data_IF_055195961374
#
_entry.id   IF_055195961374
#
_cell.length_a   1.000
_cell.length_b   1.000
_cell.length_c   1.000
_cell.angle_alpha   90.00
_cell.angle_beta   90.00
_cell.angle_gamma   90.00
#
_symmetry.space_group_name_H-M   'P 1'
#
loop_
_entity.id
_entity.type
_entity.pdbx_description
1 polymer ?
#
# COMPACT_ATOMS: atom_id res chain seq x y z
N UNK A 1 7.94 12.30 -4.72
CA UNK A 1 6.98 11.41 -5.89
C UNK A 1 7.41 10.29 -6.08
N UNK A 2 7.99 9.06 -6.23
CA UNK A 2 7.40 7.43 -6.31
C UNK A 2 6.63 7.20 -5.08
N UNK A 3 6.98 8.01 -4.13
CA UNK A 3 5.84 7.36 -2.80
C UNK A 3 4.01 7.89 -3.66
N UNK A 4 3.45 9.04 -3.98
CA UNK A 4 2.40 9.35 -4.82
C UNK A 4 2.46 8.51 -5.71
N UNK A 5 2.97 8.16 -7.03
CA UNK A 5 3.28 7.32 -8.18
C UNK A 5 2.37 5.77 -7.30
N UNK A 6 3.59 5.36 -6.36
CA UNK A 6 2.91 3.74 -5.87
C UNK A 6 1.45 4.15 -5.29
N UNK A 7 1.10 5.09 -4.27
CA UNK A 7 -0.04 4.88 -4.08
C UNK A 7 -1.12 4.92 -4.43
N UNK A 8 -0.70 5.61 -5.94
CA UNK A 8 -2.00 6.16 -7.07
C UNK A 8 -2.17 4.65 -7.75
N UNK A 9 -1.34 4.16 -7.48
CA UNK A 9 -1.14 2.86 -8.52
C UNK A 9 -1.97 1.84 -7.15
N UNK A 10 -1.37 1.55 -6.22
CA UNK A 10 -2.31 0.96 -4.90
C UNK A 10 -3.65 1.02 -5.08
N UNK A 11 -4.37 2.59 -4.65
CA UNK A 11 -5.51 2.94 -5.47
C UNK A 11 -6.46 2.75 -6.40
N UNK A 12 -6.16 2.32 -7.78
CA UNK A 12 -6.23 1.74 -8.99
C UNK A 12 -6.18 0.47 -9.24
N UNK A 13 -5.81 -0.49 -8.19
CA UNK A 13 -5.77 -2.24 -8.63
C UNK A 13 -6.67 -2.44 -7.00
N UNK A 14 -7.20 -1.13 -6.07
CA UNK A 14 -7.27 -1.91 -5.15
C UNK A 14 -8.82 -0.90 -4.21
N UNK A 15 -9.28 0.34 -5.16
CA UNK A 15 -10.61 0.89 -5.48
C UNK A 15 -11.49 -0.08 -6.13
N UNK A 16 -12.82 -0.22 -5.63
CA UNK A 16 -14.18 -0.57 -6.23
C UNK A 16 -14.62 -0.06 -7.31
N UNK A 17 -14.35 1.48 -7.76
CA UNK A 17 -14.08 2.30 -9.25
C UNK A 17 -13.49 2.06 -10.27
N UNK A 18 -12.57 0.93 -10.50
CA UNK A 18 -11.70 0.49 -11.05
C UNK A 18 -11.43 -0.95 -11.56
N UNK A 19 -11.22 -1.18 -12.80
CA UNK A 19 -11.47 -2.51 -13.31
C UNK A 19 -10.81 -3.74 -12.92
N UNK A 20 -9.77 -3.24 -11.99
CA UNK A 20 -9.26 -4.86 -11.66
C UNK A 20 -9.84 -5.04 -10.13
N UNK A 21 -10.52 -4.58 -9.23
CA UNK A 21 -11.56 -4.84 -8.26
C UNK A 21 -12.77 -5.29 -8.76
N UNK A 22 -13.15 -4.58 -9.85
CA UNK A 22 -14.85 -5.21 -10.52
C UNK A 22 -14.40 -6.78 -10.99
N UNK A 23 -13.23 -7.16 -11.75
CA UNK A 23 -12.91 -8.47 -12.36
C UNK A 23 -12.99 -9.18 -11.57
N UNK A 24 -12.60 -8.87 -10.31
CA UNK A 24 -12.57 -9.89 -8.88
C UNK A 24 -14.08 -9.93 -8.48
N UNK A 25 -14.59 -9.13 -8.23
CA UNK A 25 -16.28 -9.26 -7.57
C UNK A 25 -17.13 -10.30 -8.82
N UNK A 26 -16.95 -9.68 -10.04
CA UNK A 26 -17.31 -10.42 -11.56
C UNK A 26 -17.05 -11.86 -11.67
N UNK A 27 -15.86 -12.78 -10.99
CA UNK A 27 -15.81 -13.99 -10.41
C UNK A 27 -15.65 -14.47 -9.53
N UNK A 28 -16.09 -13.67 -8.55
CA UNK A 28 -16.64 -14.47 -6.93
C UNK A 28 -18.49 -15.17 -7.55
N UNK A 29 -19.06 -14.31 -8.70
CA UNK A 29 -20.67 -15.33 -8.87
C UNK A 29 -20.20 -16.24 -9.57
N UNK A 30 -19.06 -16.88 -10.12
CA UNK A 30 -18.56 -17.85 -10.48
C UNK A 30 -18.41 -19.15 -9.97
N UNK A 31 -17.65 -18.38 -8.52
CA UNK A 31 -17.31 -19.66 -7.53
C UNK A 31 -16.08 -19.49 -6.77
N UNK A 32 -16.28 -19.86 -5.20
CA UNK A 32 -15.07 -19.30 -4.54
C UNK A 32 -13.20 -19.94 -5.36
N UNK A 33 -13.13 -20.73 -6.02
CA UNK A 33 -11.97 -20.82 -6.41
C UNK A 33 -11.34 -19.84 -7.65
N UNK A 34 -12.46 -19.56 -8.59
CA UNK A 34 -12.02 -18.35 -9.79
C UNK A 34 -11.95 -17.16 -8.80
N UNK A 35 -12.77 -16.94 -8.03
CA UNK A 35 -12.45 -15.51 -6.96
C UNK A 35 -11.10 -15.40 -6.51
N UNK A 36 -10.16 -16.97 -5.92
CA UNK A 36 -8.58 -16.56 -5.45
C UNK A 36 -8.17 -16.69 -6.10
N UNK A 37 -8.07 -16.82 -7.67
CA UNK A 37 -7.29 -17.37 -8.73
C UNK A 37 -7.39 -16.10 -9.44
N UNK A 38 -8.23 -15.34 -9.55
CA UNK A 38 -8.54 -13.80 -10.20
C UNK A 38 -7.87 -12.90 -8.93
N UNK A 39 -8.33 -12.96 -7.58
CA UNK A 39 -7.20 -12.24 -6.54
C UNK A 39 -6.11 -12.26 -6.85
N UNK A 40 -5.81 -13.29 -6.61
CA UNK A 40 -3.99 -13.71 -6.87
C UNK A 40 -3.31 -13.02 -7.87
N UNK A 41 -4.12 -13.31 -9.39
CA UNK A 41 -3.98 -12.84 -10.43
C UNK A 41 -3.62 -10.88 -10.79
N UNK A 42 -4.77 -10.42 -10.01
CA UNK A 42 -4.56 -9.41 -9.72
C UNK A 42 -3.46 -8.29 -8.85
N UNK A 43 -3.46 -9.38 -7.52
CA UNK A 43 -2.54 -8.78 -7.02
C UNK A 43 -1.32 -8.87 -7.23
N UNK A 44 -0.34 -9.76 -7.85
CA UNK A 44 0.40 -10.41 -8.81
C UNK A 44 1.02 -8.85 -9.78
N UNK A 45 -0.45 -8.45 -10.57
CA UNK A 45 0.43 -7.42 -11.64
C UNK A 45 0.21 -6.20 -10.85
N UNK A 46 -0.33 -6.02 -9.53
CA UNK A 46 -0.46 -4.72 -9.09
C UNK A 46 0.84 -4.52 -8.51
N UNK A 47 1.63 -5.99 -8.05
CA UNK A 47 3.42 -5.38 -7.94
C UNK A 47 4.20 -5.03 -8.53
N UNK A 48 3.88 -5.11 -9.64
CA UNK A 48 4.94 -4.88 -10.92
C UNK A 48 5.54 -3.53 -11.12
N UNK A 49 4.39 -2.69 -11.28
CA UNK A 49 4.44 -1.37 -11.24
C UNK A 49 4.87 -0.67 -10.49
N UNK A 50 4.62 -1.09 -9.50
CA UNK A 50 5.66 -0.56 -7.93
C UNK A 50 6.85 -0.90 -7.82
N UNK A 51 7.29 -1.82 -8.10
CA UNK A 51 8.76 -3.01 -8.47
C UNK A 51 9.37 -2.08 -9.48
N UNK A 52 8.70 -1.42 -10.51
CA UNK A 52 9.63 -0.62 -11.04
C UNK A 52 9.71 1.01 -11.01
N UNK A 53 8.63 1.21 -9.91
CA UNK A 53 9.22 2.83 -9.63
C UNK A 53 10.19 2.55 -8.22
N UNK A 54 10.15 1.83 -7.67
CA UNK A 54 11.49 1.45 -7.13
C UNK A 54 12.67 1.53 -7.34
N UNK A 55 12.91 0.41 -8.40
CA UNK A 55 13.95 0.55 -9.34
C UNK A 55 14.39 1.81 -9.30
N UNK A 56 13.07 2.72 -10.37
CA UNK A 56 13.72 4.09 -10.80
C UNK A 56 14.86 4.77 -9.90
N UNK A 57 13.84 4.72 -8.34
CA UNK A 57 13.74 5.97 -7.45
C UNK A 57 15.43 5.04 -6.89
N UNK A 58 15.25 3.94 -6.61
CA UNK A 58 17.09 3.19 -5.93
C UNK A 58 17.70 3.83 -7.30
N UNK A 59 17.63 3.43 -8.17
CA UNK A 59 18.71 3.84 -9.18
C UNK A 59 18.78 5.55 -9.15
N UNK A 60 18.34 6.29 -9.41
CA UNK A 60 18.40 7.72 -9.29
C UNK A 60 19.04 8.27 -8.35
N UNK A 61 17.83 8.25 -7.04
CA UNK A 61 18.78 8.37 -5.32
C UNK A 61 20.69 8.19 -5.33
N UNK A 62 20.76 6.87 -6.00
CA UNK A 62 22.12 6.44 -5.93
C UNK A 62 23.19 7.04 -6.84
N UNK A 63 22.56 7.38 -7.99
CA UNK A 63 23.27 7.97 -8.82
C UNK A 63 23.56 9.61 -8.31
N UNK A 64 22.82 9.99 -8.05
CA UNK A 64 22.47 11.51 -7.20
C UNK A 64 23.82 11.17 -6.07
N UNK A 65 23.63 10.82 -4.83
CA UNK A 65 23.75 10.73 -3.87
C UNK A 65 24.17 9.86 -2.85
N UNK A 66 24.27 8.38 -3.77
CA UNK A 66 25.27 7.28 -3.22
C UNK A 66 24.36 6.66 -2.50
N UNK A 67 24.32 5.86 -1.56
CA UNK A 67 23.47 4.91 -0.33
C UNK A 67 22.76 6.23 0.89
N UNK A 68 23.39 7.66 1.01
CA UNK A 68 22.96 8.15 1.81
C UNK A 68 21.61 8.88 0.79
N UNK A 69 21.57 9.34 -0.73
CA UNK A 69 20.66 9.34 -1.32
C UNK A 69 19.27 7.88 -1.49
N UNK A 70 19.66 6.66 -1.01
CA UNK A 70 17.89 5.94 -1.30
C UNK A 70 17.85 5.86 0.33
N UNK A 71 18.87 6.31 1.57
CA UNK A 71 18.20 6.62 2.51
C UNK A 71 17.47 7.75 2.89
N UNK A 72 17.82 8.90 2.40
CA UNK A 72 16.86 10.33 2.38
C UNK A 72 15.65 9.92 1.08
N UNK A 73 15.69 9.19 0.59
CA UNK A 73 14.58 8.34 -0.55
C UNK A 73 13.53 8.03 0.55
N UNK A 74 14.17 7.13 1.46
CA UNK A 74 13.10 6.24 1.82
C UNK A 74 12.84 7.59 3.02
N UNK A 75 13.35 8.41 3.98
CA UNK A 75 12.46 9.10 4.46
C UNK A 75 11.71 10.20 3.88
N UNK A 76 11.83 10.95 2.71
CA UNK A 76 10.82 11.58 1.83
C UNK A 76 9.55 10.43 1.79
N UNK A 77 9.55 8.86 1.25
CA UNK A 77 8.47 8.52 0.97
C UNK A 77 7.57 8.34 2.35
N UNK A 78 8.40 8.04 3.79
CA UNK A 78 7.56 7.99 5.15
C UNK A 78 7.07 9.32 5.51
N UNK A 79 7.03 10.29 4.78
CA UNK A 79 7.26 11.93 4.97
C UNK A 79 5.57 12.06 5.16
N UNK A 80 4.96 11.18 4.27
CA UNK A 80 3.75 10.99 3.80
C UNK A 80 2.20 10.25 5.21
N UNK A 81 3.33 9.18 5.80
CA UNK A 81 2.43 8.27 6.49
C UNK A 81 1.99 9.02 7.63
N UNK A 82 2.29 9.76 8.41
CA UNK A 82 1.82 9.76 9.94
C UNK A 82 0.08 10.34 9.04
N UNK A 83 0.01 11.09 8.08
CA UNK A 83 -1.24 12.23 7.55
C UNK A 83 -2.24 10.21 6.96
N UNK A 84 -1.50 9.44 6.44
CA UNK A 84 -2.19 8.45 5.85
C UNK A 84 -2.37 7.78 6.53
N UNK A 85 -2.02 7.14 7.91
CA UNK A 85 -2.34 6.38 8.75
C UNK A 85 -3.17 7.21 9.85
N UNK A 86 -3.34 8.13 9.89
CA UNK A 86 -4.36 9.11 10.48
C UNK A 86 -5.30 8.95 9.50
N UNK A 87 -5.73 8.72 8.49
CA UNK A 87 -6.89 8.45 7.50
C UNK A 87 -7.59 7.10 7.95
N UNK A 88 -6.58 6.11 7.50
CA UNK A 88 -6.43 4.36 8.17
C UNK A 88 -7.17 4.28 9.11
N UNK A 89 -7.25 4.90 10.20
CA UNK A 89 -7.85 5.00 11.63
C UNK A 89 -9.09 4.80 11.38
N UNK A 90 -9.58 5.51 10.10
CA UNK A 90 -11.04 5.80 10.12
C UNK A 90 -11.72 4.63 9.45
N UNK A 91 -10.76 3.98 9.00
CA UNK A 91 -11.64 2.70 7.87
C UNK A 91 -12.37 1.78 8.65
N UNK A 92 -12.34 1.25 9.90
CA UNK A 92 -12.37 0.73 10.68
C UNK A 92 -13.66 1.30 11.60
N UNK A 93 -14.09 2.34 11.97
CA UNK A 93 -14.83 3.28 12.92
C UNK A 93 -16.00 3.16 11.48
N UNK A 94 -15.82 3.38 10.60
CA UNK A 94 -16.95 3.20 9.21
C UNK A 94 -17.53 1.84 9.22
N UNK A 95 -16.66 0.93 9.41
CA UNK A 95 -17.02 -0.31 9.12
C UNK A 95 -17.90 -0.91 10.46
N UNK A 96 -17.36 -0.73 11.97
CA UNK A 96 -18.31 -0.81 12.59
C UNK A 96 -19.72 -0.30 12.77
N UNK A 97 -19.09 1.40 12.48
CA UNK A 97 -20.44 2.20 12.08
C UNK A 97 -21.77 1.69 11.16
N UNK A 98 -21.31 1.27 10.21
CA UNK A 98 -22.32 0.39 8.82
C UNK A 98 -22.56 -1.06 9.52
N UNK A 99 -22.03 -1.88 11.00
CA UNK A 99 -22.31 -2.92 11.27
C UNK A 99 -23.24 -2.77 12.61
N UNK A 100 -23.62 -1.89 12.93
CA UNK A 100 -24.00 -0.98 13.96
C UNK A 100 -25.10 -0.53 13.08
N UNK A 101 -25.35 0.47 12.21
CA UNK A 101 -26.90 0.80 11.25
C UNK A 101 -27.65 -0.05 10.62
N UNK A 102 -26.73 -1.84 10.55
CA UNK A 102 -27.36 -2.78 10.35
C UNK A 102 -28.27 -3.56 11.29
N UNK A 103 -27.47 -4.24 12.21
CA UNK A 103 -27.95 -4.46 13.63
C UNK A 103 -29.02 -4.17 14.11
N UNK A 104 -29.09 -2.72 14.32
CA UNK A 104 -30.05 -1.93 14.34
C UNK A 104 -31.58 -1.58 13.58
N UNK A 105 -31.31 -1.96 12.54
CA UNK A 105 -32.34 -1.88 11.18
C UNK A 105 -32.58 -0.55 11.47
N UNK A 106 -31.68 -0.03 11.24
CA UNK A 106 -31.62 1.62 10.47
C UNK A 106 -32.11 1.93 9.20
N UNK A 107 -32.72 2.67 8.73
CA UNK A 107 -32.52 3.04 6.98
C UNK A 107 -31.70 2.80 6.10
N UNK A 108 -31.92 1.75 5.18
CA UNK A 108 -31.05 1.63 4.28
C UNK A 108 -30.08 2.26 3.67
N UNK A 109 -30.26 3.70 3.67
CA UNK A 109 -29.65 5.21 3.06
C UNK A 109 -28.01 5.10 4.05
N UNK A 110 -28.82 4.88 5.68
CA UNK A 110 -27.79 5.11 6.22
C UNK A 110 -27.00 3.87 5.89
N UNK A 111 -26.47 3.18 5.74
CA UNK A 111 -26.19 1.53 5.53
C UNK A 111 -25.36 1.95 4.50
N UNK A 112 -25.74 2.61 2.88
CA UNK A 112 -24.83 3.24 1.96
C UNK A 112 -24.47 4.07 2.09
N UNK A 113 -24.24 5.02 2.83
CA UNK A 113 -23.27 5.74 3.86
C UNK A 113 -22.03 5.35 4.11
N UNK A 114 -22.40 4.32 4.98
CA UNK A 114 -21.21 4.02 5.63
C UNK A 114 -20.24 3.16 4.88
N UNK A 115 -21.24 2.23 3.83
CA UNK A 115 -20.41 1.29 3.13
C UNK A 115 -19.09 1.86 2.27
N UNK A 116 -19.78 3.62 1.59
CA UNK A 116 -18.92 3.78 0.87
C UNK A 116 -17.57 4.86 1.65
N UNK A 117 -18.40 5.37 3.01
CA UNK A 117 -17.09 5.57 3.76
C UNK A 117 -15.59 4.71 4.23
N UNK A 118 -16.52 3.05 4.51
CA UNK A 118 -15.67 1.95 4.32
C UNK A 118 -14.85 1.55 3.16
N UNK A 119 -15.40 1.72 2.00
CA UNK A 119 -14.53 1.50 1.11
C UNK A 119 -13.43 2.70 1.14
N UNK A 120 -13.75 4.00 0.82
CA UNK A 120 -12.50 4.98 1.10
C UNK A 120 -11.59 4.89 2.49
N UNK A 121 -11.99 4.35 3.32
CA UNK A 121 -11.04 3.92 4.24
C UNK A 121 -10.46 2.30 3.97
N UNK A 122 -10.76 1.66 3.38
CA UNK A 122 -10.11 0.49 3.03
C UNK A 122 -9.28 0.26 1.67
N UNK A 123 -9.46 1.65 0.91
CA UNK A 123 -8.31 2.46 -0.35
C UNK A 123 -7.81 3.23 0.22
N UNK A 124 -7.43 3.67 1.26
CA UNK A 124 -6.49 4.28 2.14
C UNK A 124 -5.77 3.84 2.77
N UNK A 125 -5.91 2.66 3.38
CA UNK A 125 -5.42 1.54 4.08
C UNK A 125 -4.15 0.97 2.77
N UNK A 126 -4.96 0.37 1.75
CA UNK A 126 -3.93 0.11 0.37
C UNK A 126 -2.77 0.76 0.31
N UNK A 127 -3.67 2.22 0.11
CA UNK A 127 -2.42 3.49 -0.53
C UNK A 127 -1.17 2.95 0.93
N UNK A 128 -1.70 3.49 1.87
CA UNK A 128 -0.55 3.12 2.98
C UNK A 128 0.54 2.12 3.24
N UNK A 129 -0.11 0.68 2.94
CA UNK A 129 0.41 -0.24 3.17
C UNK A 129 1.47 -0.09 2.07
N UNK A 130 1.14 0.52 0.46
CA UNK A 130 1.91 0.73 -0.72
C UNK A 130 3.43 1.14 -0.12
N UNK A 131 2.79 2.68 0.59
CA UNK A 131 4.19 3.49 0.81
C UNK A 131 5.14 2.67 2.33
N UNK A 132 4.62 2.16 2.92
CA UNK A 132 5.49 1.38 3.74
C UNK A 132 6.19 0.56 3.30
N UNK A 133 5.74 -0.58 2.52
CA UNK A 133 6.45 -1.43 1.81
C UNK A 133 7.66 -0.89 0.87
N UNK A 134 7.20 -0.09 0.28
CA UNK A 134 8.29 0.86 -0.79
C UNK A 134 9.48 1.78 0.11
N UNK A 135 8.97 1.94 1.18
CA UNK A 135 10.46 2.82 2.02
C UNK A 135 10.67 1.76 2.85
N UNK A 136 10.66 0.32 3.05
CA UNK A 136 11.13 -0.30 4.20
C UNK A 136 12.27 -1.15 2.69
N UNK A 137 11.86 -1.44 1.89
CA UNK A 137 12.32 -1.75 0.75
C UNK A 137 13.60 -0.47 0.58
N UNK A 138 13.79 0.66 0.36
CA UNK A 138 14.51 1.28 0.76
C UNK A 138 15.62 1.42 1.34
N UNK A 139 14.56 1.14 2.75
CA UNK A 139 15.70 1.93 4.10
C UNK A 139 16.28 -0.02 4.10
N UNK A 140 15.77 -1.48 3.62
CA UNK A 140 16.68 -2.63 3.66
C UNK A 140 17.84 -2.42 2.51
N UNK A 141 18.13 -1.77 1.70
CA UNK A 141 19.27 -1.66 0.96
C UNK A 141 20.36 -0.93 1.87
N UNK A 142 19.67 0.02 2.00
CA UNK A 142 20.46 1.41 2.94
C UNK A 142 21.10 0.70 4.14
N UNK A 143 20.43 -0.74 5.13
CA UNK A 143 20.85 -1.25 6.36
C UNK A 143 22.05 -1.96 5.78
N UNK A 144 21.95 -2.48 4.46
CA UNK A 144 22.41 -3.74 3.85
C UNK A 144 24.12 -3.54 3.49
N UNK A 145 24.15 -2.25 2.94
CA UNK A 145 25.19 -1.61 2.39
C UNK A 145 25.89 -0.51 3.80
N UNK A 146 25.16 -0.49 4.55
CA UNK A 146 25.61 -0.47 6.22
C UNK A 146 26.20 -0.94 6.56
N UNK A 147 25.35 -2.20 6.71
CA UNK A 147 26.73 -3.61 7.49
C UNK A 147 27.77 -4.05 6.85
N UNK A 148 27.55 -4.10 5.20
CA UNK A 148 28.72 -4.42 4.60
C UNK A 148 30.17 -3.45 4.82
N UNK A 149 29.46 -2.36 4.36
CA UNK A 149 30.71 -1.34 4.95
C UNK A 149 31.50 -1.12 5.86
N UNK A 150 30.27 -1.16 7.36
CA UNK A 150 30.96 -0.50 8.31
C UNK A 150 31.82 -2.06 9.20
N UNK A 151 33.01 -1.35 9.68
CA UNK A 151 34.19 -2.44 10.50
C UNK A 151 33.16 -3.49 11.22
N UNK A 152 33.43 -4.95 10.81
CA UNK A 152 32.84 -5.61 12.17
C UNK A 152 34.09 -5.70 13.52
N UNK A 153 33.55 -5.92 14.59
CA UNK A 153 34.27 -6.42 16.29
C UNK A 153 35.32 -7.54 15.59
N UNK A 154 34.80 -8.32 14.37
CA UNK A 154 36.04 -9.81 14.21
C UNK A 154 37.07 -8.85 13.55
N UNK A 155 36.85 -7.71 12.33
CA UNK A 155 37.86 -7.40 11.55
C UNK A 155 38.96 -6.86 12.16
N UNK A 156 38.99 -6.51 13.48
CA UNK A 156 39.76 -6.42 14.85
C UNK A 156 41.01 -6.78 15.07
N UNK A 157 41.16 -7.98 14.77
CA UNK A 157 41.68 -9.15 15.79
C UNK A 157 42.49 -9.84 14.65
#
# INVERSE_FOLDING_TARGET
MSGVIIGGIAEYYTSYDYKPTQTIAQASKEGAALTITQGLSVGMKSCMYPLIVLGITTYVSYAVSGMFGIAMAAVGMLSFVSATVSVDTYGPISDNAGGIAEMSELDPHVRQITDKLDAVGNTTAAMGKGFAIGSAALTALALFCLLYTSPSPRDTR
#
